data_IF_134346668325
#
_entry.id   IF_134346668325
#
_cell.length_a   1.000
_cell.length_b   1.000
_cell.length_c   1.000
_cell.angle_alpha   90.00
_cell.angle_beta   90.00
_cell.angle_gamma   90.00
#
_symmetry.space_group_name_H-M   'P 1'
#
loop_
_entity.id
_entity.type
_entity.pdbx_description
1 polymer ?
#
# COMPACT_ATOMS: atom_id res chain seq x y z
N UNK A 1 9.82 27.92 -0.79
CA UNK A 1 10.19 26.70 0.30
C UNK A 1 9.49 26.85 1.15
N UNK A 2 8.26 26.49 1.35
CA UNK A 2 7.82 26.02 2.97
C UNK A 2 7.75 25.11 3.58
N UNK A 3 8.06 25.36 4.29
CA UNK A 3 8.53 24.86 5.55
C UNK A 3 8.65 23.50 5.52
N UNK A 4 9.80 22.78 5.10
CA UNK A 4 10.04 21.39 5.73
C UNK A 4 10.01 21.25 7.65
N UNK A 5 9.88 22.40 8.43
CA UNK A 5 10.09 22.28 9.50
C UNK A 5 8.33 21.72 9.89
N UNK A 6 7.37 21.49 9.10
CA UNK A 6 6.13 20.99 9.93
C UNK A 6 6.22 19.35 9.69
N UNK A 7 7.33 19.02 8.72
CA UNK A 7 7.28 17.60 8.13
C UNK A 7 7.02 17.49 6.88
N UNK A 8 7.23 16.30 6.64
CA UNK A 8 6.90 15.39 5.12
C UNK A 8 6.05 14.48 4.45
N UNK A 9 5.33 14.82 3.69
CA UNK A 9 4.45 13.75 2.99
C UNK A 9 5.31 12.99 2.23
N UNK A 10 4.96 11.81 1.99
CA UNK A 10 5.91 11.37 0.67
C UNK A 10 4.54 10.66 0.06
N UNK A 11 3.92 10.93 -1.16
CA UNK A 11 3.39 9.84 -1.96
C UNK A 11 4.23 8.86 -2.56
N UNK A 12 3.81 7.07 -2.34
CA UNK A 12 4.65 6.68 -2.96
C UNK A 12 3.38 5.60 -3.86
N UNK A 13 3.82 4.89 -5.26
CA UNK A 13 3.23 5.03 -6.14
C UNK A 13 2.09 3.98 -5.90
N UNK A 14 1.60 3.56 -7.09
CA UNK A 14 1.07 2.08 -6.98
C UNK A 14 1.40 0.99 -8.16
N UNK A 15 0.72 0.07 -8.27
CA UNK A 15 1.86 -0.70 -9.38
C UNK A 15 1.95 0.13 -11.10
N UNK A 16 0.94 0.93 -10.88
CA UNK A 16 0.89 1.66 -12.68
C UNK A 16 1.98 2.10 -13.08
N UNK A 17 2.62 2.52 -13.94
CA UNK A 17 3.36 3.90 -14.34
C UNK A 17 3.07 4.92 -14.73
N UNK A 18 1.10 5.42 -14.24
CA UNK A 18 0.82 6.60 -14.13
C UNK A 18 0.88 6.97 -12.84
N UNK A 19 1.16 8.21 -12.97
CA UNK A 19 1.38 9.15 -11.79
C UNK A 19 -0.26 9.80 -11.59
N UNK A 20 -0.90 9.69 -11.90
CA UNK A 20 -2.29 10.87 -12.17
C UNK A 20 -2.76 10.22 -10.62
N UNK A 21 -2.64 9.10 -10.38
CA UNK A 21 -3.83 8.96 -8.80
C UNK A 21 -2.28 10.03 -7.67
N UNK A 22 -0.82 9.46 -7.63
CA UNK A 22 -0.24 10.20 -6.83
C UNK A 22 -0.41 11.69 -6.49
N UNK A 23 -0.29 12.33 -8.13
CA UNK A 23 -0.47 13.75 -8.40
C UNK A 23 -1.94 14.37 -7.54
N UNK A 24 -3.07 13.22 -7.42
CA UNK A 24 -3.97 13.79 -7.11
C UNK A 24 -4.24 13.49 -5.63
N UNK A 25 -3.64 12.99 -5.20
CA UNK A 25 -2.94 12.93 -3.70
C UNK A 25 -2.32 13.85 -3.16
N UNK A 26 -1.26 14.23 -3.95
CA UNK A 26 -0.33 15.52 -3.52
C UNK A 26 -1.38 16.59 -3.45
N UNK A 27 -1.51 16.98 -4.72
CA UNK A 27 -3.12 18.27 -4.59
C UNK A 27 -3.66 18.33 -3.66
N UNK A 28 -4.45 16.82 -2.73
CA UNK A 28 -5.03 16.89 -1.86
C UNK A 28 -4.44 17.33 -0.65
N UNK A 29 -3.23 16.88 -0.22
CA UNK A 29 -2.39 16.75 0.97
C UNK A 29 -1.57 18.30 0.83
N UNK A 30 -1.29 18.51 0.08
CA UNK A 30 -0.23 19.63 0.02
C UNK A 30 -1.36 21.24 0.31
N UNK A 31 -2.30 21.02 0.75
CA UNK A 31 -2.87 22.25 1.52
C UNK A 31 -3.05 22.11 2.95
N UNK A 32 -2.34 21.60 3.40
CA UNK A 32 -2.16 21.09 5.44
C UNK A 32 -0.68 21.80 5.57
N UNK A 33 -0.08 22.08 4.87
CA UNK A 33 1.46 23.13 5.07
C UNK A 33 2.23 22.58 5.64
N UNK A 34 2.43 21.11 5.28
CA UNK A 34 3.52 20.21 4.96
C UNK A 34 4.21 19.98 3.79
N UNK A 35 5.52 20.26 3.90
CA UNK A 35 6.51 19.55 2.51
C UNK A 35 5.90 18.30 1.74
N UNK A 36 5.85 18.16 0.55
CA UNK A 36 5.54 16.96 -0.61
C UNK A 36 6.35 16.87 -1.33
N UNK A 37 6.52 15.38 -1.14
CA UNK A 37 7.50 14.60 -2.75
C UNK A 37 6.77 13.34 -2.81
N UNK A 38 6.52 13.35 -4.08
CA UNK A 38 5.92 11.70 -4.95
C UNK A 38 7.66 11.15 -5.24
N UNK A 39 7.04 9.72 -4.91
CA UNK A 39 8.53 8.96 -5.28
C UNK A 39 8.13 8.88 -6.41
N UNK A 40 8.93 8.54 -7.33
CA UNK A 40 8.92 8.61 -9.22
C UNK A 40 10.22 7.75 -9.63
N UNK A 41 9.74 6.52 -8.95
CA UNK A 41 10.95 5.25 -9.47
C UNK A 41 10.52 4.23 -10.31
N UNK A 42 9.06 4.22 -10.59
CA UNK A 42 9.18 3.32 -12.07
C UNK A 42 9.32 3.92 -13.38
N UNK A 43 8.87 4.77 -13.74
CA UNK A 43 9.57 5.63 -15.18
C UNK A 43 10.73 5.43 -15.55
N UNK A 44 11.98 5.96 -14.79
CA UNK A 44 13.29 5.92 -14.88
C UNK A 44 13.57 3.99 -15.04
N UNK A 45 12.73 3.04 -14.55
CA UNK A 45 12.99 1.50 -14.87
C UNK A 45 12.48 0.79 -15.90
N UNK A 46 11.27 1.80 -16.29
CA UNK A 46 10.81 1.50 -17.58
C UNK A 46 11.07 1.91 -18.55
N UNK A 47 11.99 2.61 -18.69
CA UNK A 47 12.35 3.56 -20.24
C UNK A 47 12.92 2.56 -21.48
N UNK A 48 13.14 1.20 -20.91
CA UNK A 48 13.71 0.55 -22.11
C UNK A 48 12.96 -0.86 -21.52
N UNK A 49 11.78 -1.25 -21.64
CA UNK A 49 11.24 -3.01 -21.85
C UNK A 49 11.55 -3.18 -20.45
N UNK A 50 11.16 -2.69 -19.77
CA UNK A 50 10.92 -3.28 -18.27
C UNK A 50 9.63 -4.17 -18.14
N UNK A 51 9.96 -5.39 -18.06
CA UNK A 51 8.76 -6.61 -18.02
C UNK A 51 8.22 -7.13 -16.53
N UNK A 52 8.94 -6.44 -15.91
CA UNK A 52 7.93 -6.83 -14.69
C UNK A 52 7.50 -5.11 -13.97
N UNK A 53 6.92 -6.10 -12.94
CA UNK A 53 5.88 -5.16 -12.19
C UNK A 53 6.68 -4.39 -10.98
N UNK A 54 6.74 -3.45 -10.68
CA UNK A 54 7.02 -2.37 -9.49
C UNK A 54 6.58 -2.76 -8.24
N UNK A 55 7.25 -3.54 -7.61
CA UNK A 55 7.04 -4.12 -6.36
C UNK A 55 6.63 -3.15 -5.30
N UNK A 56 6.01 -3.75 -3.94
CA UNK A 56 5.98 -2.79 -3.04
C UNK A 56 7.66 -3.09 -2.59
N UNK A 57 8.41 -3.41 -2.32
CA UNK A 57 9.39 -3.61 -1.74
C UNK A 57 10.54 -2.45 -2.41
N UNK A 58 10.26 -2.70 -4.25
CA UNK A 58 10.97 -1.20 -4.57
C UNK A 58 10.35 0.05 -3.93
N UNK A 59 9.48 0.17 -4.33
CA UNK A 59 8.53 1.21 -3.41
C UNK A 59 8.70 1.43 -2.36
N UNK A 60 9.06 0.61 -1.65
CA UNK A 60 9.73 1.22 -0.02
C UNK A 60 10.71 1.69 -0.32
N UNK A 61 11.97 1.10 -0.92
CA UNK A 61 13.54 1.18 -0.85
C UNK A 61 13.72 2.98 -1.40
N UNK A 62 12.93 3.10 -2.42
CA UNK A 62 12.71 4.57 -3.49
C UNK A 62 12.20 5.78 -2.02
N UNK A 63 11.63 5.14 -1.33
CA UNK A 63 10.76 6.05 -0.46
C UNK A 63 11.91 6.29 1.03
N UNK A 64 12.42 5.11 1.06
CA UNK A 64 13.82 5.48 1.93
C UNK A 64 14.65 5.93 1.61
N UNK A 65 15.59 5.75 0.06
CA UNK A 65 16.03 6.89 -0.37
C UNK A 65 15.96 8.42 -1.08
N UNK A 66 14.35 8.46 -0.63
CA UNK A 66 13.49 9.95 -0.83
C UNK A 66 13.74 10.76 0.79
N UNK A 67 13.34 10.10 1.27
CA UNK A 67 13.97 10.32 2.87
C UNK A 67 15.39 10.86 3.05
N UNK A 68 16.29 10.06 3.26
CA UNK A 68 17.69 9.73 2.91
C UNK A 68 18.02 11.30 2.45
N UNK A 69 17.62 11.11 0.93
CA UNK A 69 17.97 12.53 0.23
C UNK A 69 17.37 13.81 0.70
N UNK A 70 16.17 14.18 0.85
CA UNK A 70 16.04 15.23 1.31
C UNK A 70 16.39 15.30 3.10
N UNK A 71 16.34 14.58 3.49
CA UNK A 71 17.05 14.71 4.39
C UNK A 71 18.79 15.48 5.06
N UNK A 72 19.09 14.55 4.14
CA UNK A 72 20.50 15.66 3.33
C UNK A 72 20.65 16.95 2.81
N UNK A 73 19.92 17.04 2.47
CA UNK A 73 19.55 18.44 1.49
C UNK A 73 19.22 19.31 2.65
N UNK A 74 18.06 18.91 3.26
CA UNK A 74 17.35 19.91 4.38
C UNK A 74 17.84 19.86 5.64
N UNK A 75 18.37 18.54 6.74
CA UNK A 75 18.20 18.86 7.48
C UNK A 75 17.77 18.01 8.00
N UNK A 76 17.40 17.30 9.50
CA UNK A 76 16.67 16.82 9.97
C UNK A 76 15.22 17.22 10.18
N UNK A 77 14.45 15.99 9.03
CA UNK A 77 13.09 16.01 9.40
C UNK A 77 12.66 15.50 10.61
N UNK A 78 11.22 16.17 10.86
CA UNK A 78 10.24 16.41 12.22
C UNK A 78 9.68 15.27 12.65
N UNK A 79 8.89 14.79 11.70
CA UNK A 79 8.21 13.42 10.80
C UNK A 79 8.19 13.52 9.63
N UNK A 80 7.68 12.42 9.09
CA UNK A 80 7.34 11.77 7.65
C UNK A 80 5.83 11.00 7.70
N UNK A 81 5.23 11.37 6.77
CA UNK A 81 3.95 10.73 6.71
C UNK A 81 4.23 9.93 4.98
N UNK A 82 3.40 9.00 5.56
CA UNK A 82 3.71 8.07 3.82
C UNK A 82 1.75 7.77 3.27
N UNK A 83 1.89 8.27 2.17
CA UNK A 83 0.37 7.78 1.66
C UNK A 83 0.88 7.36 0.19
N UNK A 84 -0.05 6.35 -0.09
CA UNK A 84 -0.38 5.44 -0.93
C UNK A 84 -1.70 4.58 -1.67
N UNK A 85 -1.98 4.01 -2.64
CA UNK A 85 -2.64 3.07 -3.14
C UNK A 85 -2.31 1.58 -3.44
N UNK A 86 -2.95 0.54 -3.14
CA UNK A 86 -2.90 -0.33 -3.90
C UNK A 86 -1.88 -1.03 -3.57
N UNK A 87 -0.54 -1.55 -4.41
CA UNK A 87 0.94 -1.83 -4.40
C UNK A 87 2.31 -0.95 -3.13
N UNK A 88 1.61 0.73 -3.63
CA UNK A 88 2.12 1.19 -2.22
C UNK A 88 1.52 1.54 -0.87
N UNK A 89 0.44 1.24 -0.63
CA UNK A 89 -0.12 0.45 0.30
C UNK A 89 0.41 -0.68 1.39
N UNK A 90 1.28 -1.97 0.28
CA UNK A 90 2.00 -2.69 0.79
C UNK A 90 2.87 -1.88 1.14
N UNK A 91 4.15 -1.47 0.44
CA UNK A 91 5.30 -0.88 0.80
C UNK A 91 5.04 0.08 2.10
N UNK A 92 4.00 0.70 2.33
CA UNK A 92 3.67 1.20 3.27
C UNK A 92 3.35 0.72 4.84
N UNK A 93 2.61 -0.61 4.22
CA UNK A 93 2.63 -1.37 5.51
C UNK A 93 3.99 -2.20 6.16
N UNK A 94 4.71 -2.30 4.99
CA UNK A 94 6.21 -3.22 5.28
C UNK A 94 7.04 -2.26 6.02
N UNK A 95 6.88 -0.48 5.71
CA UNK A 95 7.56 0.19 6.66
C UNK A 95 7.29 0.53 8.41
N UNK A 96 6.21 -0.45 8.33
CA UNK A 96 5.97 -0.55 9.75
C UNK A 96 6.57 -2.03 10.48
N UNK A 97 7.48 -2.83 9.66
CA UNK A 97 8.41 -3.87 10.40
C UNK A 97 9.61 -3.16 10.83
N UNK A 98 9.04 -4.60 12.12
CA UNK A 98 9.97 -3.95 13.03
C UNK A 98 11.82 -3.97 12.56
N UNK A 99 11.81 -5.13 12.00
CA UNK A 99 13.73 -5.94 11.41
C UNK A 99 14.09 -4.68 10.26
N UNK A 100 12.58 -3.98 9.10
CA UNK A 100 13.36 -2.92 8.52
C UNK A 100 13.32 -1.77 9.20
N UNK A 101 13.06 -1.17 10.15
CA UNK A 101 13.38 0.10 10.91
C UNK A 101 14.92 -0.53 11.46
N UNK A 102 14.81 -1.74 12.17
CA UNK A 102 16.00 -1.64 12.73
C UNK A 102 17.08 -1.20 11.77
N UNK A 103 17.03 -1.95 10.46
CA UNK A 103 18.28 -1.90 9.37
C UNK A 103 17.88 -0.80 8.72
N UNK A 104 17.34 -0.05 8.59
CA UNK A 104 16.88 1.44 7.97
C UNK A 104 16.39 2.62 8.71
N UNK A 105 17.34 3.49 9.15
CA UNK A 105 17.52 4.07 10.50
C UNK A 105 15.88 5.41 9.90
N UNK A 106 16.20 5.94 8.36
CA UNK A 106 15.09 6.27 8.26
C UNK A 106 13.89 6.08 8.36
N UNK A 107 13.37 4.67 7.97
CA UNK A 107 12.23 4.27 8.21
C UNK A 107 11.68 4.71 9.61
N UNK A 108 12.49 5.40 10.87
CA UNK A 108 11.91 5.68 12.07
C UNK A 108 11.61 7.00 12.01
N UNK A 109 11.68 7.91 11.10
CA UNK A 109 11.11 9.26 10.79
C UNK A 109 9.21 9.12 10.47
N UNK A 110 9.44 7.69 10.14
CA UNK A 110 7.74 7.76 9.39
C UNK A 110 7.11 7.28 10.98
N UNK A 111 6.40 8.59 11.06
CA UNK A 111 5.30 8.62 11.91
C UNK A 111 3.66 7.71 11.79
N UNK A 112 3.75 8.34 10.27
CA UNK A 112 1.97 7.93 10.15
C UNK A 112 2.32 7.26 8.92
N UNK A 113 0.94 5.80 8.63
CA UNK A 113 0.78 5.99 6.91
C UNK A 113 -0.46 5.53 6.75
N UNK A 114 -0.55 6.49 5.18
CA UNK A 114 -2.31 6.18 4.84
C UNK A 114 -2.23 5.21 3.73
N UNK A 115 -2.23 3.96 4.11
CA UNK A 115 -2.60 3.33 3.07
C UNK A 115 -4.16 3.23 2.25
N UNK A 116 -4.32 3.72 1.35
CA UNK A 116 -5.48 3.79 0.52
C UNK A 116 -5.48 2.01 -0.03
N UNK A 117 -7.10 1.63 -0.46
CA UNK A 117 -7.31 0.50 -1.16
C UNK A 117 -6.56 -0.25 -0.42
N UNK A 118 -6.47 -0.79 0.72
CA UNK A 118 -5.51 -1.41 1.33
C UNK A 118 -4.96 -2.75 1.12
N UNK A 119 -4.31 -3.32 0.95
CA UNK A 119 -3.94 -4.84 0.35
C UNK A 119 -2.80 -5.08 1.50
N UNK A 120 -3.65 -5.77 2.75
CA UNK A 120 -3.07 -6.22 3.64
C UNK A 120 -3.12 -7.34 3.35
N UNK A 121 -1.77 -7.81 3.96
CA UNK A 121 -1.30 -9.44 4.11
C UNK A 121 -2.36 -10.22 5.29
N UNK A 122 -2.80 -11.31 4.95
CA UNK A 122 -4.06 -11.78 5.78
C UNK A 122 -3.62 -12.51 7.23
N UNK A 123 -2.03 -13.02 7.30
CA UNK A 123 -1.36 -12.87 8.31
C UNK A 123 -0.36 -12.85 8.06
N UNK A 124 0.70 -12.47 9.46
CA UNK A 124 2.02 -12.12 8.73
C UNK A 124 2.77 -12.63 10.52
N UNK A 125 4.00 -13.08 10.20
CA UNK A 125 4.75 -13.64 10.93
C UNK A 125 6.11 -12.42 11.57
N UNK A 126 5.20 -11.10 11.39
CA UNK A 126 6.62 -10.05 11.30
C UNK A 126 5.87 -9.45 12.11
N UNK A 127 6.60 -8.65 12.83
CA UNK A 127 6.87 -8.09 14.29
C UNK A 127 6.54 -6.23 13.87
N UNK A 128 5.50 -5.79 14.22
CA UNK A 128 5.16 -4.37 13.71
C UNK A 128 5.96 -3.70 14.83
N UNK A 129 6.47 -2.42 14.46
CA UNK A 129 6.41 -1.35 15.58
C UNK A 129 5.49 -0.62 15.74
N UNK A 130 5.38 -0.40 17.16
CA UNK A 130 4.35 0.41 18.07
C UNK A 130 4.73 2.10 17.92
N UNK A 131 5.80 2.73 16.70
CA UNK A 131 6.02 3.83 16.75
C UNK A 131 5.45 4.58 15.26
N UNK A 132 4.59 3.83 15.00
CA UNK A 132 3.97 3.74 13.79
C UNK A 132 2.63 4.08 13.37
N UNK A 133 1.81 4.39 13.39
CA UNK A 133 0.19 4.54 13.07
C UNK A 133 -0.14 4.25 11.88
N UNK A 134 -1.08 3.24 11.44
CA UNK A 134 -1.12 2.55 9.95
C UNK A 134 -2.87 2.82 9.92
N UNK A 135 -2.79 3.41 8.91
CA UNK A 135 -4.64 3.30 8.84
C UNK A 135 -4.79 2.82 7.26
N UNK A 136 -5.54 1.39 7.24
CA UNK A 136 -5.84 1.08 6.48
C UNK A 136 -6.94 1.39 5.82
N UNK A 137 -7.50 2.07 4.81
CA UNK A 137 -8.43 2.65 4.13
C UNK A 137 -8.85 1.46 2.95
N UNK A 138 -10.22 1.35 2.86
CA UNK A 138 -10.78 0.84 1.53
C UNK A 138 -12.36 1.11 1.22
N UNK A 139 -12.74 1.02 0.07
CA UNK A 139 -14.62 0.95 -0.25
C UNK A 139 -15.09 -0.43 0.60
N UNK A 140 -15.85 -0.02 1.25
CA UNK A 140 -16.62 -1.23 1.65
C UNK A 140 -17.04 -2.23 0.91
N UNK A 141 -17.40 -2.13 -0.38
CA UNK A 141 -17.38 -2.81 -1.78
C UNK A 141 -15.86 -3.30 -2.27
N UNK A 142 -15.34 -2.79 -1.74
CA UNK A 142 -13.60 -3.27 -2.61
C UNK A 142 -13.43 -4.65 -2.39
N UNK A 143 -13.45 -5.23 -3.65
CA UNK A 143 -13.23 -6.76 -3.86
C UNK A 143 -11.83 -7.03 -4.23
N UNK A 144 -11.25 -6.17 -4.86
CA UNK A 144 -9.30 -6.31 -4.83
C UNK A 144 -8.61 -6.03 -3.71
N UNK A 145 -9.11 -5.34 -2.87
CA UNK A 145 -8.42 -5.60 -2.26
C UNK A 145 -9.68 -5.46 -0.58
N UNK A 146 -9.95 -6.35 0.02
CA UNK A 146 -10.84 -6.87 0.09
C UNK A 146 -11.10 -6.57 1.59
N UNK A 147 -11.72 -4.91 3.13
CA UNK A 147 -11.52 -5.01 3.77
C UNK A 147 -11.26 -5.93 4.94
N UNK A 148 -12.12 -7.05 5.00
CA UNK A 148 -12.08 -8.00 5.73
C UNK A 148 -10.30 -8.69 5.70
N UNK A 149 -9.93 -9.01 4.79
CA UNK A 149 -7.85 -8.83 4.62
C UNK A 149 -7.42 -7.94 5.64
N UNK A 150 -7.74 -6.88 5.93
CA UNK A 150 -7.31 -5.87 7.31
C UNK A 150 -7.56 -6.46 8.28
N UNK A 151 -8.90 -6.49 8.14
CA UNK A 151 -9.39 -7.10 9.92
C UNK A 151 -8.97 -8.42 9.78
N UNK A 152 -8.24 -9.34 9.42
CA UNK A 152 -7.93 -10.69 9.69
C UNK A 152 -6.64 -9.74 10.36
N UNK A 153 -5.82 -9.41 9.98
CA UNK A 153 -4.80 -9.08 10.12
C UNK A 153 -4.40 -8.27 11.47
N UNK A 154 -5.73 -7.58 11.49
CA UNK A 154 -5.65 -6.88 13.25
C UNK A 154 -5.99 -7.44 13.93
N UNK A 155 -6.54 -8.54 14.22
CA UNK A 155 -7.20 -9.54 14.98
C UNK A 155 -6.15 -10.60 15.34
N UNK A 156 -5.26 -10.60 13.90
CA UNK A 156 -3.76 -12.08 14.43
C UNK A 156 -2.69 -11.07 15.29
N UNK A 157 -2.39 -10.02 14.40
CA UNK A 157 -1.86 -9.55 15.10
C UNK A 157 -1.60 -8.74 16.19
N UNK A 158 -2.63 -8.20 16.64
CA UNK A 158 -3.63 -7.56 17.69
C UNK A 158 -2.47 -6.07 17.52
N UNK A 159 -1.76 -5.61 16.81
CA UNK A 159 -1.11 -4.20 17.05
C UNK A 159 -2.55 -3.77 16.74
N UNK A 160 -2.52 -2.72 18.02
CA UNK A 160 -3.07 -1.07 18.48
C UNK A 160 -3.16 0.07 17.33
N UNK A 161 -2.04 -0.09 16.60
CA UNK A 161 -1.28 1.24 16.06
C UNK A 161 -2.28 0.85 14.65
N UNK A 162 -2.78 -0.66 14.36
CA UNK A 162 -3.67 -0.62 12.93
C UNK A 162 -4.56 -0.47 12.88
N UNK A 163 -5.12 1.05 12.47
CA UNK A 163 -6.68 1.42 12.07
C UNK A 163 -7.72 1.01 10.90
N UNK A 164 -8.48 0.36 10.88
CA UNK A 164 -9.57 0.40 9.67
C UNK A 164 -10.42 1.69 9.75
N UNK A 165 -10.33 2.00 8.68
CA UNK A 165 -11.56 2.85 7.78
C UNK A 165 -11.66 2.55 6.87
N UNK A 166 -13.07 2.22 6.55
CA UNK A 166 -14.44 2.07 5.72
C UNK A 166 -14.79 3.14 5.12
N UNK A 167 -15.34 3.55 3.67
CA UNK A 167 -16.43 4.17 3.12
C UNK A 167 -16.93 3.31 1.97
N UNK A 168 -18.35 4.15 1.85
CA UNK A 168 -18.81 4.00 0.64
C UNK A 168 -18.26 3.76 -0.41
N UNK A 169 -18.50 2.58 -1.35
CA UNK A 169 -17.63 2.30 -2.53
C UNK A 169 -16.51 1.55 -2.63
N UNK A 170 -16.17 0.92 -3.97
CA UNK A 170 -15.01 -0.45 -4.47
C UNK A 170 -14.15 -0.02 -4.28
N UNK A 171 -13.24 -0.10 -5.28
CA UNK A 171 -11.54 -0.05 -5.62
C UNK A 171 -11.44 1.40 -6.24
N UNK A 172 -10.37 2.06 -5.94
CA UNK A 172 -10.12 3.58 -5.93
C UNK A 172 -11.43 4.52 -5.93
N UNK A 173 -12.69 4.25 -4.65
CA UNK A 173 -13.31 5.14 -4.63
C UNK A 173 -13.30 6.61 -3.94
N UNK A 174 -11.60 6.57 -3.72
CA UNK A 174 -11.68 7.88 -3.04
C UNK A 174 -10.85 9.09 -4.58
N UNK A 175 -10.48 8.57 -5.27
CA UNK A 175 -10.01 9.05 -6.80
C UNK A 175 -10.93 9.56 -7.52
N UNK A 176 -10.91 11.29 -7.82
CA UNK A 176 -11.68 11.50 -9.14
C UNK A 176 -11.44 11.56 -10.15
N UNK A 177 -10.08 10.77 -10.37
CA UNK A 177 -9.16 10.43 -11.23
C UNK A 177 -9.89 9.23 -12.10
N UNK A 178 -10.85 8.69 -11.51
CA UNK A 178 -11.57 7.07 -12.45
C UNK A 178 -13.13 7.57 -12.51
N UNK A 179 -13.26 7.37 -13.69
CA UNK A 179 -14.92 7.42 -13.89
C UNK A 179 -15.84 6.92 -12.71
N UNK A 180 -17.18 6.86 -12.64
CA UNK A 180 -18.15 6.73 -11.60
C UNK A 180 -18.14 5.34 -11.30
N UNK A 181 -18.06 5.15 -9.77
CA UNK A 181 -17.83 3.93 -9.40
C UNK A 181 -19.20 3.12 -10.88
N UNK A 182 -18.31 1.85 -11.21
CA UNK A 182 -19.43 0.64 -11.53
C UNK A 182 -18.90 -0.77 -11.58
N UNK A 183 -19.55 -1.94 -12.17
CA UNK A 183 -18.77 -3.08 -12.09
C UNK A 183 -18.00 -3.14 -13.21
N UNK A 184 -16.93 -3.55 -13.02
CA UNK A 184 -15.98 -4.16 -14.00
C UNK A 184 -15.78 -5.55 -14.09
N UNK A 185 -16.30 -5.69 -14.81
CA UNK A 185 -16.20 -7.13 -15.04
C UNK A 185 -14.58 -8.05 -15.38
N UNK A 186 -13.50 -7.37 -16.05
CA UNK A 186 -12.59 -7.82 -16.53
C UNK A 186 -10.97 -7.52 -15.07
N UNK A 187 -11.88 -6.90 -14.10
CA UNK A 187 -11.39 -6.26 -12.86
C UNK A 187 -10.71 -7.72 -12.18
N UNK A 188 -9.44 -7.92 -11.62
CA UNK A 188 -9.40 -8.66 -10.95
C UNK A 188 -9.28 -9.00 -9.33
N UNK A 189 -10.18 -9.67 -8.47
CA UNK A 189 -9.48 -9.67 -7.23
C UNK A 189 -9.57 -10.57 -6.58
N UNK A 190 -9.32 -10.78 -5.00
CA UNK A 190 -8.42 -11.49 -4.22
C UNK A 190 -9.99 -12.66 -3.91
N UNK A 191 -9.88 -14.24 -4.12
CA UNK A 191 -10.30 -15.10 -3.70
C UNK A 191 -10.45 -14.96 -2.02
N UNK A 192 -11.19 -15.57 -1.53
CA UNK A 192 -11.20 -15.63 0.07
C UNK A 192 -10.41 -16.81 0.27
N UNK A 193 -10.26 -17.77 -0.51
CA UNK A 193 -9.97 -19.47 -0.64
C UNK A 193 -8.27 -19.14 -0.36
N UNK A 194 -7.35 -18.03 -0.03
CA UNK A 194 -6.18 -17.76 -0.23
C UNK A 194 -5.87 -16.98 0.62
N UNK A 195 -4.62 -17.09 1.01
CA UNK A 195 -4.35 -16.02 2.22
C UNK A 195 -2.81 -15.60 1.84
N UNK A 196 -2.11 -14.25 1.40
CA UNK A 196 -1.02 -13.73 1.40
C UNK A 196 -0.28 -13.50 2.69
N UNK A 197 0.73 -13.87 2.71
CA UNK A 197 1.31 -13.95 3.80
C UNK A 197 2.68 -13.39 3.71
N UNK A 198 3.73 -12.89 4.80
CA UNK A 198 4.98 -12.17 4.64
C UNK A 198 5.81 -13.20 5.39
N UNK A 199 7.32 -13.53 5.39
CA UNK A 199 8.34 -13.90 6.37
C UNK A 199 8.92 -12.46 6.44
N UNK A 200 10.07 -11.96 7.23
CA UNK A 200 10.58 -11.34 8.00
C UNK A 200 11.71 -10.77 7.07
N UNK A 201 12.32 -11.56 5.90
CA UNK A 201 13.14 -11.64 4.74
C UNK A 201 12.29 -11.21 3.56
N UNK A 202 11.05 -10.89 3.44
CA UNK A 202 10.47 -10.03 2.47
C UNK A 202 9.87 -11.29 1.56
N UNK A 203 10.11 -12.54 1.59
CA UNK A 203 10.11 -13.69 1.12
C UNK A 203 7.81 -13.31 0.99
N UNK A 204 7.44 -14.01 -0.12
CA UNK A 204 5.87 -13.90 0.10
C UNK A 204 5.38 -15.00 -0.08
N UNK A 205 4.39 -15.82 0.84
CA UNK A 205 4.10 -17.11 1.16
C UNK A 205 2.83 -16.88 0.59
N UNK A 206 2.29 -17.53 0.05
CA UNK A 206 0.47 -17.94 -0.79
C UNK A 206 0.33 -19.16 0.00
N UNK A 207 -0.90 -19.01 0.62
CA UNK A 207 -1.39 -20.42 1.38
C UNK A 207 -2.71 -19.91 0.99
N UNK A 208 -3.36 -21.62 1.02
CA UNK A 208 -4.64 -21.69 0.54
C UNK A 208 -5.41 -21.64 2.46
N UNK A 209 -6.47 -21.04 2.34
CA UNK A 209 -6.92 -21.20 3.78
C UNK A 209 -7.48 -22.65 4.33
N UNK A 210 -7.66 -23.67 3.30
CA UNK A 210 -7.68 -25.17 4.14
C UNK A 210 -6.81 -25.59 3.96
N UNK A 211 -5.79 -25.21 4.15
CA UNK A 211 -4.15 -25.96 4.59
C UNK A 211 -3.87 -26.43 3.35
N UNK A 212 -4.27 -26.91 2.76
CA UNK A 212 -3.83 -28.18 1.36
C UNK A 212 -3.07 -27.62 0.58
N UNK A 213 -2.57 -26.37 0.50
CA UNK A 213 -1.60 -25.83 -0.10
C UNK A 213 -0.54 -24.67 0.11
N UNK A 214 0.40 -24.62 0.52
CA UNK A 214 1.68 -23.81 0.75
C UNK A 214 2.70 -23.40 -0.40
N UNK A 215 2.70 -22.02 -0.94
CA UNK A 215 4.02 -21.60 -2.06
C UNK A 215 5.07 -20.53 -1.28
N UNK A 216 6.27 -21.24 -0.89
CA UNK A 216 7.12 -20.36 -0.53
C UNK A 216 7.89 -19.71 -1.74
N UNK A 217 8.55 -18.33 -0.88
CA UNK A 217 8.97 -17.74 -2.43
C UNK A 217 10.21 -18.58 -2.87
N UNK A 218 10.90 -19.20 -1.84
CA UNK A 218 12.54 -19.93 -2.14
C UNK A 218 12.26 -20.78 -3.18
N UNK A 219 11.52 -21.59 -3.28
CA UNK A 219 11.33 -22.39 -3.93
C UNK A 219 11.56 -22.71 -5.60
N UNK A 220 12.61 -23.32 -5.81
CA UNK A 220 13.26 -23.36 -7.48
C UNK A 220 12.35 -23.64 -8.46
N UNK A 221 11.85 -22.74 -9.18
CA UNK A 221 10.39 -23.39 -10.25
C UNK A 221 9.51 -22.76 -9.84
N UNK A 222 9.65 -21.48 -8.92
CA UNK A 222 8.63 -20.81 -7.91
C UNK A 222 7.14 -19.59 -9.03
N UNK A 223 8.52 -18.81 -10.31
CA UNK A 223 8.03 -18.22 -10.81
C UNK A 223 6.55 -18.79 -11.66
N UNK A 224 6.75 -19.58 -12.62
CA UNK A 224 5.69 -19.79 -13.26
C UNK A 224 5.10 -20.39 -13.09
N UNK A 225 4.65 -21.60 -12.78
CA UNK A 225 3.92 -22.09 -12.07
C UNK A 225 2.97 -22.14 -10.98
N UNK A 226 3.82 -21.12 -9.88
CA UNK A 226 2.75 -20.35 -8.88
C UNK A 226 1.64 -19.66 -9.74
N UNK A 227 2.65 -18.60 -10.67
CA UNK A 227 1.88 -17.33 -11.31
C UNK A 227 0.44 -18.33 -11.67
N UNK A 228 0.60 -19.55 -12.33
CA UNK A 228 -0.26 -19.92 -13.06
C UNK A 228 -1.25 -20.74 -12.09
N UNK A 229 -1.07 -21.33 -10.75
CA UNK A 229 -1.77 -21.46 -10.09
C UNK A 229 -2.21 -20.81 -8.74
N UNK A 230 -1.86 -19.68 -8.92
CA UNK A 230 -2.46 -18.16 -8.32
C UNK A 230 -3.42 -17.77 -8.87
N UNK A 231 -3.30 -17.30 -10.22
CA UNK A 231 -5.00 -16.63 -11.03
C UNK A 231 -5.55 -17.75 -10.91
N UNK A 232 -5.24 -19.18 -11.29
CA UNK A 232 -6.53 -20.24 -11.21
C UNK A 232 -7.07 -19.99 -9.88
N UNK A 233 -6.54 -20.15 -8.83
CA UNK A 233 -7.36 -20.82 -7.65
C UNK A 233 -7.27 -19.89 -6.14
N UNK A 234 -6.89 -18.25 -6.34
CA UNK A 234 -6.77 -17.30 -6.00
C UNK A 234 -7.39 -15.66 -6.39
N UNK A 235 -7.03 -15.87 -7.74
CA UNK A 235 -7.98 -14.44 -8.00
C UNK A 235 -9.42 -14.81 -8.91
N UNK A 236 -10.27 -13.95 -8.58
CA UNK A 236 -11.56 -14.02 -9.56
C UNK A 236 -11.54 -13.00 -10.12
N UNK A 237 -12.54 -12.78 -11.26
CA UNK A 237 -12.64 -11.74 -12.03
C UNK A 237 -14.38 -11.01 -11.65
N UNK A 238 -13.97 -9.60 -11.42
CA UNK A 238 -15.46 -9.02 -11.82
C UNK A 238 -15.10 -7.70 -10.12
N UNK A 239 -15.46 -6.88 -10.43
CA UNK A 239 -15.24 -6.01 -8.93
C UNK A 239 -15.64 -4.72 -9.22
N UNK A 240 -16.25 -3.98 -8.06
CA UNK A 240 -16.79 -2.28 -7.81
C UNK A 240 -15.63 -1.87 -8.48
N UNK A 241 -15.08 -0.88 -9.28
CA UNK A 241 -14.37 0.03 -9.30
C UNK A 241 -15.14 1.54 -9.64
N UNK A 242 -13.99 2.24 -9.30
CA UNK A 242 -14.17 4.20 -9.55
C UNK A 242 -14.65 4.29 -8.70
N UNK A 243 -14.62 5.90 -8.83
CA UNK A 243 -15.14 6.74 -7.98
C UNK A 243 -16.28 6.87 -7.32
N UNK A 244 -16.50 6.93 -6.24
CA UNK A 244 -17.75 6.80 -5.43
C UNK A 244 -18.02 8.33 -4.63
N UNK A 245 -18.49 9.07 -4.80
CA UNK A 245 -18.70 10.97 -4.24
C UNK A 245 -18.56 10.80 -2.86
N UNK A 246 -19.75 9.64 -2.34
CA UNK A 246 -19.97 10.31 -0.68
C UNK A 246 -18.92 9.43 -0.05
N UNK A 247 -18.36 8.26 -0.59
CA UNK A 247 -17.25 7.68 0.33
C UNK A 247 -15.92 8.68 0.09
N UNK A 248 -15.75 8.98 -1.12
CA UNK A 248 -14.37 9.74 -0.93
C UNK A 248 -14.67 11.76 -0.13
N UNK A 249 -16.12 12.18 -0.41
CA UNK A 249 -16.10 13.04 0.79
C UNK A 249 -15.85 12.97 2.04
N UNK A 250 -16.41 11.67 2.65
CA UNK A 250 -16.03 11.23 4.14
C UNK A 250 -14.39 11.30 4.35
N UNK A 251 -13.57 10.74 3.31
CA UNK A 251 -12.20 10.02 3.09
C UNK A 251 -11.31 11.61 3.17
N UNK A 252 -11.55 12.19 2.43
CA UNK A 252 -10.72 13.25 2.91
C UNK A 252 -11.47 14.64 3.72
N UNK A 253 -12.20 14.62 4.20
CA UNK A 253 -12.80 15.47 5.61
C UNK A 253 -11.67 14.18 6.57
N UNK A 254 -12.29 13.30 6.83
CA UNK A 254 -10.92 12.82 8.00
C UNK A 254 -9.22 12.85 7.52
N UNK A 255 -9.48 12.47 6.51
CA UNK A 255 -7.57 12.91 6.33
C UNK A 255 -7.38 14.32 6.49
N UNK A 256 -7.95 15.35 6.67
CA UNK A 256 -8.13 16.42 7.07
C UNK A 256 -7.79 16.73 8.71
N UNK A 257 -8.69 15.85 9.34
CA UNK A 257 -8.94 16.21 10.79
C UNK A 257 -7.67 15.54 11.77
#
# INVERSE_FOLDING_TARGET
LASITNGLIIVVPSSTPNMDDELYYEKQVSKHGYATAIVYGAEPRYQKKFTGSYTSSMILYDAIATIDEISKQYGKLKEVILIGSSTGSLAIFKAGWQDLRNNYPSLNLITKGFMINAACPDVSEVKYSDKIQMYAINGQQDESTPPWVCKNLKDSSKNPNLHLLTYAGGHHFESQMYPPSKFDAESMHALPTCSLNYKSNLNQIIKRRDGTKEWDGEEKGYKKDQKKWFGKNCIGKGTLQGYAEYGAKQFWADVKS
#
